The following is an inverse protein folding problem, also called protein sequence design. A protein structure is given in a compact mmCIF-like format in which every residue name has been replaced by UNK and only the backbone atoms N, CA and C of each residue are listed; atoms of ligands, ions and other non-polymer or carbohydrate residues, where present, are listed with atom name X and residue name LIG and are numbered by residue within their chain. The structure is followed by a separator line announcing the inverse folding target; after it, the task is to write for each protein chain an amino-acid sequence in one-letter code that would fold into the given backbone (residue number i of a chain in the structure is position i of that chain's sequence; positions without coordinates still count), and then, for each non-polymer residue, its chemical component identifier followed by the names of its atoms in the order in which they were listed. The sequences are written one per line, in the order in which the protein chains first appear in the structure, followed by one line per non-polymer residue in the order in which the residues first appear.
data_IF_551831955381
#
_entry.id   IF_551831955381
#
_cell.length_a   1.000
_cell.length_b   1.000
_cell.length_c   1.000
_cell.angle_alpha   90.00
_cell.angle_beta   90.00
_cell.angle_gamma   90.00
#
_symmetry.space_group_name_H-M   'P 1'
#
loop_
_entity.id
_entity.type
_entity.pdbx_description
1 polymer ?
#
# COMPACT_ATOMS: atom_id res chain seq x y z
N UNK A 1 5.11 32.60 -48.74
CA UNK A 1 4.26 31.89 -48.32
C UNK A 1 4.97 30.73 -47.51
N UNK A 2 5.25 30.28 -45.80
CA UNK A 2 5.60 29.60 -45.64
C UNK A 2 4.28 28.90 -44.31
N UNK A 3 4.17 27.85 -44.38
CA UNK A 3 2.66 27.50 -43.71
C UNK A 3 3.04 27.38 -42.19
N UNK A 4 2.09 27.99 -41.24
CA UNK A 4 2.08 27.47 -40.10
C UNK A 4 2.11 26.37 -39.86
N UNK A 5 3.22 26.14 -38.26
CA UNK A 5 3.54 24.64 -38.08
C UNK A 5 2.21 24.45 -36.99
N UNK A 6 1.33 23.40 -37.35
CA UNK A 6 0.01 22.80 -36.72
C UNK A 6 0.67 22.36 -35.27
N UNK A 7 0.41 23.65 -34.51
CA UNK A 7 0.84 22.99 -32.84
C UNK A 7 -0.67 22.01 -32.75
N UNK A 8 -0.66 20.93 -32.68
CA UNK A 8 -1.98 19.96 -32.81
C UNK A 8 -1.34 20.33 -30.90
N UNK A 9 -2.09 21.24 -30.61
CA UNK A 9 -2.99 21.31 -28.98
C UNK A 9 -3.29 20.06 -29.25
N UNK A 10 -2.74 18.95 -28.92
CA UNK A 10 -3.30 17.50 -27.59
C UNK A 10 -4.31 18.08 -26.41
N UNK A 11 -5.58 18.39 -27.21
CA UNK A 11 -6.53 18.40 -25.62
C UNK A 11 -6.11 17.29 -24.61
N UNK A 12 -5.76 18.33 -23.57
CA UNK A 12 -5.23 17.44 -22.28
C UNK A 12 -6.30 16.79 -21.74
N UNK A 13 -6.97 15.43 -21.60
CA UNK A 13 -8.35 15.12 -20.95
C UNK A 13 -8.44 15.92 -19.52
N UNK A 14 -9.18 15.70 -19.05
CA UNK A 14 -9.29 16.28 -18.04
C UNK A 14 -9.99 14.96 -17.09
N UNK A 15 -9.48 14.93 -15.34
CA UNK A 15 -10.36 14.23 -14.33
C UNK A 15 -10.53 15.17 -13.09
N UNK A 16 -12.11 15.58 -13.29
CA UNK A 16 -12.55 17.09 -11.90
C UNK A 16 -13.41 16.60 -11.02
N UNK A 17 -12.97 16.93 -10.01
CA UNK A 17 -13.77 16.77 -8.77
C UNK A 17 -14.59 18.20 -8.86
N UNK A 18 -15.86 17.99 -8.63
CA UNK A 18 -17.14 19.02 -8.85
C UNK A 18 -16.85 19.47 -7.41
N UNK A 19 -17.83 18.26 -6.61
CA UNK A 19 -18.41 18.50 -5.40
C UNK A 19 -17.85 17.76 -4.31
N UNK A 20 -17.75 18.20 -2.74
CA UNK A 20 -17.90 17.40 -2.00
C UNK A 20 -18.94 17.66 -0.56
N UNK A 21 -19.51 16.47 -0.61
CA UNK A 21 -20.60 16.27 0.62
C UNK A 21 -20.85 15.73 1.50
N UNK A 22 -21.31 15.60 2.92
CA UNK A 22 -21.17 14.13 3.74
C UNK A 22 -23.04 13.96 3.80
N UNK A 23 -22.92 12.93 3.72
CA UNK A 23 -24.45 12.13 3.48
C UNK A 23 -24.56 11.24 4.32
N UNK A 24 -25.85 11.26 5.57
CA UNK A 24 -25.65 10.09 6.72
C UNK A 24 -27.12 9.75 6.68
N UNK A 25 -27.07 8.29 6.53
CA UNK A 25 -27.96 7.32 5.97
C UNK A 25 -28.26 6.28 7.50
N UNK A 26 -29.33 6.29 8.16
CA UNK A 26 -29.31 5.67 8.99
C UNK A 26 -28.05 5.01 9.41
N UNK A 27 -27.53 3.85 9.48
CA UNK A 27 -26.20 3.48 10.58
C UNK A 27 -25.39 4.12 10.14
N UNK A 28 -24.96 4.64 8.57
CA UNK A 28 -23.65 4.96 8.11
C UNK A 28 -23.68 6.47 7.95
N UNK A 29 -22.45 6.87 7.88
CA UNK A 29 -22.09 8.16 7.36
C UNK A 29 -21.27 8.23 6.17
N UNK A 30 -21.45 8.63 4.96
CA UNK A 30 -20.70 8.87 3.61
C UNK A 30 -20.00 10.10 3.40
N UNK A 31 -18.73 10.52 3.22
CA UNK A 31 -18.25 11.16 2.63
C UNK A 31 -17.87 11.27 0.87
N UNK A 32 -18.63 12.03 0.24
CA UNK A 32 -19.00 11.52 -0.62
C UNK A 32 -18.04 12.57 -2.40
N UNK A 33 -17.81 12.69 -3.37
CA UNK A 33 -17.50 13.29 -4.18
C UNK A 33 -18.01 12.98 -5.87
N UNK A 34 -18.59 13.64 -6.47
CA UNK A 34 -18.77 13.84 -7.53
C UNK A 34 -17.90 13.86 -8.96
N UNK A 35 -17.71 13.23 -9.71
CA UNK A 35 -16.11 13.10 -10.08
C UNK A 35 -16.97 12.60 -12.04
N UNK A 36 -15.83 13.53 -12.94
CA UNK A 36 -15.79 13.73 -13.88
C UNK A 36 -15.10 13.18 -14.79
N UNK A 37 -14.50 12.68 -15.74
CA UNK A 37 -13.30 12.07 -16.30
C UNK A 37 -13.75 12.27 -18.06
N UNK A 38 -12.90 12.43 -18.64
CA UNK A 38 -13.20 12.29 -20.53
C UNK A 38 -13.17 10.79 -20.59
N UNK A 39 -12.42 9.76 -19.99
CA UNK A 39 -12.15 8.61 -20.33
C UNK A 39 -13.19 8.31 -19.67
N UNK A 40 -14.06 8.22 -19.07
CA UNK A 40 -15.58 7.65 -18.70
C UNK A 40 -17.12 8.33 -19.14
N UNK A 41 -18.07 7.71 -19.77
CA UNK A 41 -18.93 8.42 -20.18
C UNK A 41 -19.95 9.30 -19.38
N UNK A 42 -19.74 8.76 -17.97
CA UNK A 42 -20.87 9.53 -17.40
C UNK A 42 -20.26 10.10 -16.04
N UNK A 43 -20.82 11.08 -15.44
CA UNK A 43 -20.20 11.42 -13.87
C UNK A 43 -20.00 10.13 -13.13
N UNK A 44 -19.12 9.84 -12.42
CA UNK A 44 -19.70 8.98 -11.00
C UNK A 44 -18.78 9.71 -9.82
N UNK A 45 -19.86 8.72 -8.72
CA UNK A 45 -19.25 9.38 -7.13
C UNK A 45 -18.29 8.39 -6.59
N UNK A 46 -17.60 9.28 -5.86
CA UNK A 46 -16.48 8.53 -5.05
C UNK A 46 -17.18 8.61 -4.06
N UNK A 47 -16.86 7.72 -2.80
CA UNK A 47 -17.18 7.95 -1.25
C UNK A 47 -16.02 6.84 -0.24
N UNK A 48 -15.81 7.34 0.71
CA UNK A 48 -15.89 6.77 2.05
C UNK A 48 -16.87 7.01 2.76
N UNK A 49 -17.28 5.67 3.07
CA UNK A 49 -18.09 5.36 4.05
C UNK A 49 -17.92 4.66 5.79
N UNK A 50 -18.30 5.02 6.56
CA UNK A 50 -17.97 4.61 8.13
C UNK A 50 -19.55 4.40 8.53
N UNK A 51 -19.17 4.02 9.88
CA UNK A 51 -20.35 3.73 10.52
C UNK A 51 -20.60 5.23 11.32
N UNK A 52 -22.71 5.43 11.79
CA UNK A 52 -22.94 6.85 11.66
C UNK A 52 -22.04 6.84 13.55
N UNK A 53 -21.89 6.38 14.16
CA UNK A 53 -21.02 7.31 15.20
C UNK A 53 -20.01 7.93 15.19
N UNK A 54 -19.49 7.49 13.78
CA UNK A 54 -17.69 8.02 13.41
C UNK A 54 -18.13 9.52 12.67
N UNK A 55 -19.62 10.19 12.20
CA UNK A 55 -19.93 11.16 11.83
C UNK A 55 -19.40 12.23 11.89
N UNK A 56 -18.73 12.63 13.40
CA UNK A 56 -17.83 13.72 13.82
C UNK A 56 -16.63 13.59 13.30
N UNK A 57 -16.32 12.38 12.62
CA UNK A 57 -14.78 12.43 12.40
C UNK A 57 -14.77 12.78 11.34
N UNK A 58 -15.83 12.95 9.96
CA UNK A 58 -16.37 12.72 9.25
C UNK A 58 -16.02 14.73 8.62
N UNK A 59 -14.99 15.06 7.81
CA UNK A 59 -16.22 16.76 7.23
C UNK A 59 -15.72 17.08 5.73
N UNK A 60 -16.69 17.55 5.00
CA UNK A 60 -16.61 17.86 3.93
C UNK A 60 -15.73 18.05 2.65
N UNK A 61 -14.79 17.75 3.10
CA UNK A 61 -13.26 18.26 2.90
C UNK A 61 -12.79 17.39 1.56
N UNK A 62 -12.42 17.91 0.36
CA UNK A 62 -12.04 17.41 -0.77
C UNK A 62 -10.61 16.90 -0.82
N UNK A 63 -9.82 17.41 0.18
CA UNK A 63 -8.29 16.47 0.44
C UNK A 63 -8.01 15.19 0.01
N UNK A 64 -8.85 14.29 0.57
CA UNK A 64 -9.58 12.99 0.02
C UNK A 64 -9.21 12.48 -0.76
N UNK A 65 -9.94 13.35 -1.88
CA UNK A 65 -10.09 12.81 -2.94
C UNK A 65 -9.01 13.32 -4.32
N UNK A 66 -8.62 14.43 -3.72
CA UNK A 66 -7.44 15.14 -4.29
C UNK A 66 -5.97 14.36 -4.14
N UNK A 67 -6.03 13.19 -3.27
CA UNK A 67 -4.89 12.47 -3.11
C UNK A 67 -5.36 11.50 -3.92
N UNK A 68 -6.62 10.99 -3.93
CA UNK A 68 -6.86 9.75 -4.52
C UNK A 68 -6.83 9.35 -5.74
N UNK A 69 -7.18 10.91 -6.80
CA UNK A 69 -7.57 11.02 -7.96
C UNK A 69 -5.67 11.33 -8.96
N UNK A 70 -4.95 11.27 -7.94
CA UNK A 70 -3.66 12.18 -8.76
C UNK A 70 -2.91 10.87 -9.55
N UNK A 71 -2.79 9.74 -9.13
CA UNK A 71 -1.74 8.80 -9.25
C UNK A 71 -2.85 8.02 -11.07
N UNK A 72 -4.39 8.25 -10.73
CA UNK A 72 -5.50 7.53 -11.81
C UNK A 72 -5.03 8.93 -13.16
N UNK A 73 -5.21 10.17 -12.93
CA UNK A 73 -5.15 11.10 -13.76
C UNK A 73 -3.62 11.45 -14.32
N UNK A 74 -2.04 10.95 -13.73
CA UNK A 74 -0.66 10.69 -14.86
C UNK A 74 -1.53 9.52 -14.88
N UNK A 75 -1.89 8.23 -14.82
CA UNK A 75 -2.00 6.84 -15.73
C UNK A 75 -2.96 7.55 -17.07
N UNK A 76 -3.69 7.82 -16.47
CA UNK A 76 -4.58 8.69 -17.57
C UNK A 76 -4.33 9.49 -18.89
N UNK A 77 -3.26 10.38 -18.16
CA UNK A 77 -3.17 11.25 -18.97
C UNK A 77 -3.87 13.02 -19.00
N UNK A 78 -4.69 12.90 -17.72
CA UNK A 78 -5.82 13.71 -17.72
C UNK A 78 -5.40 14.66 -16.77
N UNK A 79 -5.26 15.91 -16.50
CA UNK A 79 -5.43 16.91 -16.15
C UNK A 79 -6.24 16.68 -14.70
N UNK A 80 -5.84 17.10 -13.73
CA UNK A 80 -6.30 16.57 -12.06
C UNK A 80 -7.04 18.18 -11.56
N UNK A 81 -8.27 18.13 -12.00
CA UNK A 81 -9.09 19.01 -11.37
C UNK A 81 -9.79 19.22 -10.32
N UNK A 82 -9.43 20.17 -9.17
CA UNK A 82 -10.32 20.23 -8.06
C UNK A 82 -11.22 21.28 -7.97
N UNK A 83 -12.46 21.56 -8.36
CA UNK A 83 -13.07 22.80 -8.25
C UNK A 83 -13.29 23.32 -6.58
N UNK A 84 -13.55 22.69 -5.50
CA UNK A 84 -13.32 23.27 -4.08
C UNK A 84 -12.22 23.34 -3.66
N UNK A 85 -11.93 24.22 -3.00
CA UNK A 85 -10.32 24.55 -2.30
C UNK A 85 -10.03 23.48 -1.74
N UNK A 86 -8.59 22.97 -2.25
CA UNK A 86 -7.81 22.48 -0.83
C UNK A 86 -6.78 23.18 0.15
N UNK A 87 -6.59 22.13 0.98
CA UNK A 87 -5.14 22.32 1.99
C UNK A 87 -4.42 23.01 1.38
N UNK A 88 -3.70 24.27 1.13
CA UNK A 88 -2.29 24.74 1.02
C UNK A 88 -1.33 24.15 0.81
N UNK A 89 -1.11 23.33 1.77
CA UNK A 89 0.26 22.45 2.24
C UNK A 89 0.10 21.09 1.26
N UNK A 90 -1.19 20.32 1.36
CA UNK A 90 -1.23 19.39 -0.01
C UNK A 90 -0.87 19.91 -1.05
N UNK A 91 -2.08 21.15 -1.69
CA UNK A 91 -2.02 21.54 -2.87
C UNK A 91 -0.31 21.41 -3.27
N UNK A 92 -0.14 22.43 -2.21
CA UNK A 92 2.43 22.07 -3.01
C UNK A 92 2.92 20.97 -2.78
N UNK A 93 2.37 20.23 -2.04
CA UNK A 93 3.06 18.82 -1.75
C UNK A 93 2.04 17.71 -3.23
N UNK A 94 1.63 18.27 -3.72
CA UNK A 94 0.60 17.17 -4.30
C UNK A 94 1.63 17.07 -6.04
N UNK A 95 2.19 18.52 -6.19
CA UNK A 95 2.88 18.63 -7.23
C UNK A 95 4.37 18.29 -7.10
N UNK A 96 4.51 17.91 -5.81
CA UNK A 96 6.08 16.96 -5.67
C UNK A 96 5.49 15.68 -5.76
N UNK A 97 4.76 15.08 -5.33
CA UNK A 97 4.46 14.01 -5.32
C UNK A 97 3.94 13.33 -6.84
N UNK A 98 3.35 14.16 -7.70
CA UNK A 98 3.52 13.64 -8.93
C UNK A 98 4.52 13.57 -9.88
N UNK A 99 5.53 14.89 -9.65
CA UNK A 99 7.12 15.15 -10.03
C UNK A 99 7.73 13.26 -9.15
N UNK A 100 7.75 13.03 -8.50
CA UNK A 100 8.15 11.72 -7.74
C UNK A 100 7.77 10.48 -8.41
N UNK A 101 6.31 10.70 -8.82
CA UNK A 101 5.96 9.44 -9.56
C UNK A 101 6.26 9.39 -10.90
N UNK A 102 6.68 10.66 -11.71
CA UNK A 102 6.50 10.79 -12.97
C UNK A 102 7.83 10.27 -13.59
N UNK A 103 9.21 10.48 -12.02
CA UNK A 103 10.24 10.24 -12.14
C UNK A 103 10.61 8.82 -11.90
N UNK A 104 9.62 7.96 -11.17
CA UNK A 104 10.02 6.67 -11.10
C UNK A 104 9.32 5.76 -12.00
N UNK A 105 8.00 6.49 -12.82
CA UNK A 105 7.45 6.12 -13.84
C UNK A 105 7.34 6.90 -14.94
N UNK A 106 8.51 7.28 -15.63
CA UNK A 106 8.50 8.32 -17.25
C UNK A 106 7.26 8.05 -18.44
N UNK A 107 6.91 7.00 -18.05
CA UNK A 107 5.63 6.60 -18.82
C UNK A 107 3.97 6.90 -18.29
N UNK A 108 4.06 7.62 -17.26
CA UNK A 108 2.91 8.48 -16.94
C UNK A 108 2.87 9.64 -17.28
N UNK A 109 2.20 10.38 -16.96
CA UNK A 109 1.68 11.80 -17.54
C UNK A 109 2.24 12.77 -16.71
N UNK A 110 3.29 13.68 -16.98
CA UNK A 110 3.24 14.74 -15.56
C UNK A 110 1.71 15.86 -15.90
N UNK A 111 1.01 14.93 -15.20
CA UNK A 111 -0.72 15.36 -15.31
C UNK A 111 -0.38 17.46 -14.18
N UNK A 112 -1.13 18.18 -15.49
CA UNK A 112 -1.30 19.36 -14.59
C UNK A 112 -2.43 19.27 -13.73
N UNK A 113 -2.18 20.19 -12.09
CA UNK A 113 -2.93 20.54 -10.77
C UNK A 113 -3.85 21.73 -11.12
N UNK A 114 -4.73 21.51 -11.31
CA UNK A 114 -5.68 22.87 -11.37
C UNK A 114 -6.84 22.89 -10.45
N UNK A 115 -6.45 23.85 -8.93
CA UNK A 115 -7.15 23.41 -7.92
C UNK A 115 -6.38 25.11 -7.47
N UNK A 116 -7.52 25.58 -6.33
CA UNK A 116 -7.13 26.54 -5.76
C UNK A 116 -6.64 26.54 -4.27
N UNK A 117 -6.06 27.00 -3.68
CA UNK A 117 -5.58 26.88 -2.16
C UNK A 117 -7.09 27.12 -1.18
N UNK A 118 -6.90 26.74 0.08
CA UNK A 118 -8.18 27.10 0.73
C UNK A 118 -7.82 28.54 1.29
N UNK A 119 -8.60 29.59 1.65
CA UNK A 119 -8.17 30.84 2.50
C UNK A 119 -8.05 30.84 3.93
N UNK A 120 -8.57 29.90 4.82
CA UNK A 120 -8.83 29.63 5.75
C UNK A 120 -8.83 28.15 6.26
N UNK A 121 -7.44 27.71 6.92
CA UNK A 121 -7.59 26.48 7.17
C UNK A 121 -8.19 25.30 8.56
N UNK A 122 -8.59 24.53 8.36
CA UNK A 122 -9.94 24.31 9.49
C UNK A 122 -8.49 24.55 10.63
N UNK A 123 -9.16 24.02 11.93
CA UNK A 123 -8.34 24.32 13.35
C UNK A 123 -7.51 22.51 12.83
N UNK A 124 -6.99 21.71 13.71
CA UNK A 124 -5.84 20.84 13.72
C UNK A 124 -7.20 20.08 14.89
N UNK A 125 -7.30 18.48 14.09
CA UNK A 125 -7.79 17.82 13.84
C UNK A 125 -7.66 17.15 15.50
N UNK A 126 -8.88 16.35 16.60
CA UNK A 126 -8.54 16.09 17.60
C UNK A 126 -7.68 15.56 17.84
N UNK A 127 -7.01 15.83 19.02
CA UNK A 127 -5.66 15.06 19.64
C UNK A 127 -5.27 13.74 20.03
N UNK A 128 -6.16 12.56 18.74
CA UNK A 128 -5.84 11.76 18.47
C UNK A 128 -4.99 11.17 17.44
N UNK A 129 -4.37 10.30 17.42
CA UNK A 129 -3.74 9.12 16.12
C UNK A 129 -4.99 8.10 16.07
N UNK A 130 -4.24 7.75 14.88
CA UNK A 130 -5.08 6.20 14.20
C UNK A 130 -3.64 5.38 13.56
N UNK A 131 -3.90 4.19 13.42
CA UNK A 131 -2.78 3.47 12.41
C UNK A 131 -3.66 2.65 11.36
N UNK A 132 -3.64 2.13 10.49
CA UNK A 132 -4.48 1.50 9.21
C UNK A 132 -3.92 0.18 9.98
N UNK A 133 -5.01 -0.78 10.35
CA UNK A 133 -4.49 -2.60 10.62
C UNK A 133 -5.11 -3.19 9.98
N UNK A 134 -4.52 -4.44 9.53
CA UNK A 134 -4.80 -5.85 8.32
C UNK A 134 -4.46 -6.90 9.04
N UNK A 135 -4.00 -6.84 10.70
CA UNK A 135 -3.85 -7.87 10.91
C UNK A 135 -2.36 -8.27 10.84
N UNK A 136 -1.62 -8.17 9.58
CA UNK A 136 -0.23 -8.46 8.89
C UNK A 136 0.81 -7.81 9.80
N UNK A 137 2.09 -8.62 9.73
CA UNK A 137 3.10 -8.04 10.63
C UNK A 137 3.54 -6.10 10.44
N UNK A 138 3.23 -5.80 9.93
CA UNK A 138 3.69 -4.12 9.75
C UNK A 138 2.71 -3.26 10.18
N UNK A 139 1.41 -4.15 9.65
CA UNK A 139 0.39 -3.07 10.83
C UNK A 139 0.65 -3.47 12.47
N UNK A 140 0.77 -4.76 12.63
CA UNK A 140 1.21 -5.41 14.05
C UNK A 140 1.74 -4.27 15.02
N UNK A 141 3.34 -4.26 14.27
CA UNK A 141 4.67 -3.51 14.54
C UNK A 141 3.81 -1.88 15.06
N UNK A 142 3.51 -1.11 13.91
CA UNK A 142 3.15 -0.13 14.29
C UNK A 142 2.11 -0.09 15.70
N UNK A 143 1.08 -0.81 15.79
CA UNK A 143 0.23 -0.69 16.37
C UNK A 143 1.12 -0.71 18.42
N UNK A 144 1.60 -1.96 18.22
CA UNK A 144 2.08 -2.44 19.59
C UNK A 144 3.52 -1.49 19.43
N UNK A 145 4.49 -0.79 18.98
CA UNK A 145 4.57 0.43 19.20
C UNK A 145 4.35 1.38 19.78
N UNK A 146 3.46 2.11 18.98
CA UNK A 146 2.90 3.05 19.96
C UNK A 146 1.69 3.11 20.78
N UNK A 147 1.44 1.63 20.99
CA UNK A 147 0.72 1.02 21.89
C UNK A 147 0.92 0.97 23.54
N UNK A 148 2.65 1.14 23.77
CA UNK A 148 3.11 1.10 25.06
C UNK A 148 4.80 1.10 24.84
N UNK A 149 5.63 1.54 23.96
CA UNK A 149 6.96 1.42 23.82
C UNK A 149 7.49 2.79 23.53
N UNK A 150 6.76 3.29 22.16
CA UNK A 150 7.07 4.69 21.61
C UNK A 150 6.14 5.32 21.55
N UNK A 151 6.55 6.99 21.54
CA UNK A 151 5.06 8.09 21.78
C UNK A 151 4.89 9.10 20.23
N UNK A 152 3.73 8.76 19.91
CA UNK A 152 3.19 9.24 18.41
C UNK A 152 3.05 10.71 19.15
N UNK A 153 3.20 12.12 18.39
CA UNK A 153 2.88 13.43 18.80
C UNK A 153 1.57 13.74 19.70
N UNK A 154 0.27 12.95 19.03
CA UNK A 154 -1.02 12.23 19.37
C UNK A 154 -1.33 11.12 19.98
N UNK A 155 -1.66 10.39 21.05
CA UNK A 155 -2.04 9.54 21.60
C UNK A 155 -3.08 8.74 20.13
N UNK A 156 -2.14 7.27 19.93
CA UNK A 156 -2.94 5.80 19.66
C UNK A 156 -3.99 5.46 20.31
N UNK A 157 -5.04 5.82 19.21
CA UNK A 157 -6.51 5.62 19.90
C UNK A 157 -7.24 4.75 19.47
N UNK A 158 -6.95 4.46 17.83
CA UNK A 158 -7.90 3.66 16.81
C UNK A 158 -6.92 2.67 15.94
N UNK A 159 -7.30 1.93 15.68
CA UNK A 159 -7.42 1.39 14.30
C UNK A 159 -8.16 1.21 13.42
N UNK A 160 -7.85 1.55 11.78
CA UNK A 160 -8.73 1.73 10.75
C UNK A 160 -8.31 0.65 9.92
N UNK A 161 -9.62 0.25 9.56
CA UNK A 161 -9.92 -1.14 8.68
C UNK A 161 -10.29 -0.78 7.44
N UNK A 162 -10.22 -0.88 6.10
CA UNK A 162 -10.45 -0.11 4.92
C UNK A 162 -11.52 -1.81 4.40
N UNK A 163 -12.21 -1.77 4.03
CA UNK A 163 -13.06 -2.29 2.71
C UNK A 163 -12.77 -1.75 1.28
N UNK A 164 -12.48 -2.25 -0.01
CA UNK A 164 -12.57 -1.95 -1.15
C UNK A 164 -11.18 -0.84 -1.42
N UNK A 165 -10.66 -0.71 -0.06
CA UNK A 165 -8.99 -0.32 -0.92
C UNK A 165 -8.29 -1.62 -1.63
N UNK A 166 -7.26 -2.32 -0.53
CA UNK A 166 -6.44 -3.34 -0.82
C UNK A 166 -6.98 -4.55 -1.83
N UNK A 167 -8.41 -4.85 -1.75
CA UNK A 167 -8.71 -5.50 -2.64
C UNK A 167 -10.37 -4.56 -2.94
N UNK A 168 -10.48 -4.44 -4.06
CA UNK A 168 -12.24 -4.24 -4.77
C UNK A 168 -13.29 -4.59 -3.85
N UNK A 169 -14.23 -3.91 -3.60
CA UNK A 169 -15.41 -4.52 -2.99
C UNK A 169 -15.66 -5.84 -3.85
N UNK A 170 -16.08 -6.09 -4.97
CA UNK A 170 -16.83 -7.20 -5.49
C UNK A 170 -15.56 -8.27 -5.00
N UNK A 171 -14.73 -8.35 -4.92
CA UNK A 171 -13.77 -9.43 -5.02
C UNK A 171 -13.50 -10.07 -3.40
N UNK A 172 -14.25 -9.37 -2.93
CA UNK A 172 -14.32 -9.56 -1.11
C UNK A 172 -14.86 -10.69 -0.75
N UNK A 173 -14.43 -11.94 -0.06
CA UNK A 173 -15.01 -12.81 0.31
C UNK A 173 -14.71 -12.76 1.86
N UNK A 174 -15.90 -13.38 2.85
CA UNK A 174 -15.50 -13.37 3.90
C UNK A 174 -14.90 -12.24 4.80
N UNK A 175 -14.85 -10.89 4.11
CA UNK A 175 -14.27 -10.64 4.95
C UNK A 175 -14.65 -9.87 6.28
N UNK A 176 -15.99 -10.73 6.59
CA UNK A 176 -16.98 -9.95 8.10
C UNK A 176 -15.58 -11.05 9.01
N UNK A 177 -14.88 -12.06 9.09
CA UNK A 177 -13.84 -12.85 9.70
C UNK A 177 -13.13 -12.05 9.92
N UNK A 178 -12.34 -11.18 8.83
CA UNK A 178 -11.02 -10.35 9.27
C UNK A 178 -11.33 -9.13 9.99
N UNK A 179 -12.62 -8.73 9.76
CA UNK A 179 -13.09 -7.64 10.71
C UNK A 179 -13.19 -7.90 11.66
N UNK A 180 -14.06 -9.48 12.30
CA UNK A 180 -14.21 -9.80 13.64
C UNK A 180 -12.59 -9.96 14.25
N UNK A 181 -11.73 -10.47 13.42
CA UNK A 181 -10.30 -10.46 13.98
C UNK A 181 -10.06 -8.84 14.39
N UNK A 182 -9.80 -8.41 13.35
CA UNK A 182 -9.30 -6.68 13.76
C UNK A 182 -9.99 -6.07 15.06
N UNK A 183 -11.59 -6.21 15.01
CA UNK A 183 -12.24 -5.97 16.08
C UNK A 183 -11.91 -6.35 17.54
N UNK A 184 -11.47 -8.12 17.78
CA UNK A 184 -10.77 -8.76 18.73
C UNK A 184 -9.25 -8.26 19.20
N UNK A 185 -8.50 -8.23 18.00
CA UNK A 185 -7.73 -7.53 18.58
C UNK A 185 -7.21 -5.91 18.64
N UNK A 186 -8.28 -5.27 18.87
CA UNK A 186 -8.42 -3.63 18.90
C UNK A 186 -8.53 -3.45 20.13
N UNK A 187 -9.65 -4.50 20.85
CA UNK A 187 -10.37 -4.88 22.16
C UNK A 187 -9.04 -5.31 22.83
N UNK A 188 -8.22 -6.01 22.60
CA UNK A 188 -7.43 -6.94 23.76
C UNK A 188 -6.14 -5.99 23.82
N UNK A 189 -6.14 -4.78 22.99
CA UNK A 189 -5.13 -3.50 22.98
C UNK A 189 -5.42 -2.75 23.42
N UNK A 190 -6.84 -2.51 23.60
CA UNK A 190 -7.98 -1.33 24.23
C UNK A 190 -7.74 0.03 23.84
N UNK A 191 -7.71 -0.26 22.10
CA UNK A 191 -8.03 0.82 21.18
C UNK A 191 -9.69 0.73 20.34
N UNK A 192 -10.10 2.28 19.47
CA UNK A 192 -11.22 1.60 18.76
C UNK A 192 -10.98 1.49 17.48
N UNK A 193 -12.11 0.98 16.87
CA UNK A 193 -11.69 -0.21 15.80
C UNK A 193 -13.02 0.69 14.82
N UNK A 194 -12.49 1.20 13.32
CA UNK A 194 -13.35 1.88 12.55
C UNK A 194 -12.99 0.88 11.39
N UNK A 195 -14.14 0.45 11.12
CA UNK A 195 -14.28 -0.53 9.64
C UNK A 195 -14.86 0.65 9.16
N UNK A 196 -14.34 0.75 7.88
CA UNK A 196 -14.65 1.91 6.83
C UNK A 196 -14.62 1.34 5.52
N UNK A 197 -15.06 1.83 4.44
CA UNK A 197 -15.71 1.50 3.22
C UNK A 197 -15.07 2.33 2.02
N UNK A 198 -14.88 2.11 1.16
CA UNK A 198 -14.47 2.74 0.03
C UNK A 198 -14.83 2.24 -1.15
N UNK A 199 -15.61 3.06 -2.59
CA UNK A 199 -15.47 2.03 -4.24
C UNK A 199 -13.97 2.75 -4.81
N UNK A 200 -13.31 3.63 -3.96
CA UNK A 200 -11.96 4.20 -5.37
C UNK A 200 -11.75 2.95 -6.12
N UNK A 201 -11.47 1.75 -5.57
CA UNK A 201 -10.95 0.83 -6.78
C UNK A 201 -12.15 0.15 -7.81
N UNK A 202 -13.79 0.57 -7.61
CA UNK A 202 -14.13 0.36 -8.68
C UNK A 202 -14.10 1.32 -9.69
N UNK A 203 -13.49 2.30 -9.95
CA UNK A 203 -13.13 3.52 -11.00
C UNK A 203 -11.55 3.37 -11.43
N UNK A 204 -10.89 3.16 -10.24
CA UNK A 204 -9.30 3.47 -10.59
C UNK A 204 -8.72 2.38 -10.57
N UNK A 205 -8.62 1.80 -11.81
CA UNK A 205 -7.78 0.35 -11.84
C UNK A 205 -5.96 0.70 -12.05
N UNK A 206 -5.25 1.04 -10.89
CA UNK A 206 -4.13 1.08 -10.64
C UNK A 206 -3.81 0.08 -9.68
N UNK A 207 -2.59 -0.63 -9.77
CA UNK A 207 -2.29 -1.83 -9.30
C UNK A 207 -1.68 -0.72 -7.95
N UNK A 208 -2.19 -1.56 -7.17
CA UNK A 208 -2.40 -1.72 -5.63
C UNK A 208 -1.06 -1.22 -4.91
N UNK A 209 -0.28 -2.50 -5.13
CA UNK A 209 1.12 -2.26 -4.06
C UNK A 209 2.29 -1.28 -4.50
N UNK A 210 2.13 -1.59 -6.20
CA UNK A 210 3.44 -0.76 -6.75
C UNK A 210 3.00 1.23 -6.74
N UNK A 211 1.74 1.25 -7.48
CA UNK A 211 1.05 2.63 -7.34
C UNK A 211 0.23 3.17 -6.58
N UNK A 212 -0.68 2.53 -6.01
CA UNK A 212 -2.05 3.12 -5.34
C UNK A 212 -2.51 3.13 -3.83
N UNK A 213 -1.68 2.07 -3.15
CA UNK A 213 -1.54 1.88 -1.52
C UNK A 213 -1.87 3.15 -1.07
N UNK A 214 0.21 3.86 -1.16
CA UNK A 214 -0.19 5.01 0.11
C UNK A 214 -1.17 6.29 -0.10
N UNK A 215 -1.76 6.23 -1.71
CA UNK A 215 -2.24 7.48 -2.25
C UNK A 215 -3.78 7.03 -1.40
N UNK A 216 -4.38 5.92 -1.67
CA UNK A 216 -5.53 5.20 -1.21
C UNK A 216 -5.73 5.17 0.51
N UNK A 217 -4.44 4.65 1.30
CA UNK A 217 -4.35 5.11 2.73
C UNK A 217 -4.79 6.38 3.27
N UNK A 218 -3.77 7.17 2.39
CA UNK A 218 -3.67 8.22 2.71
C UNK A 218 -4.86 9.01 2.46
N UNK A 219 -5.74 8.95 1.70
CA UNK A 219 -6.89 9.67 1.18
C UNK A 219 -8.12 9.13 2.29
N UNK A 220 -8.17 7.70 2.50
CA UNK A 220 -8.77 7.08 3.91
C UNK A 220 -8.35 7.89 5.22
N UNK A 221 -7.31 8.52 5.16
CA UNK A 221 -7.11 9.05 6.59
C UNK A 221 -7.10 10.22 6.54
N UNK A 222 -7.44 11.15 5.80
CA UNK A 222 -7.80 12.22 5.50
C UNK A 222 -8.93 12.69 5.50
N UNK A 223 -9.95 11.29 5.17
CA UNK A 223 -12.02 11.19 4.86
C UNK A 223 -12.06 11.28 6.51
N UNK A 224 -11.34 10.96 7.13
CA UNK A 224 -11.27 11.53 8.66
C UNK A 224 -10.88 12.13 9.52
N UNK A 225 -10.52 12.98 8.57
CA UNK A 225 -9.71 14.37 9.34
C UNK A 225 -10.53 14.93 10.67
N UNK A 226 -12.00 15.02 10.76
CA UNK A 226 -12.36 15.59 11.82
C UNK A 226 -11.80 14.80 13.21
N UNK A 227 -11.57 13.07 12.95
CA UNK A 227 -11.47 12.45 14.35
C UNK A 227 -9.84 12.62 14.34
N UNK A 228 -9.10 13.02 13.90
CA UNK A 228 -7.81 12.45 13.94
C UNK A 228 -6.51 13.45 13.62
N UNK A 229 -5.49 13.47 14.00
CA UNK A 229 -4.44 14.53 13.81
C UNK A 229 -3.06 13.86 13.42
N UNK A 230 -2.97 12.58 13.82
CA UNK A 230 -1.93 11.84 13.35
C UNK A 230 -2.97 10.52 12.44
N UNK A 231 -2.21 9.98 11.21
CA UNK A 231 -2.46 8.55 11.26
C UNK A 231 -1.44 7.76 10.66
N UNK A 232 -0.97 6.43 10.87
CA UNK A 232 -0.25 6.52 10.36
C UNK A 232 -0.36 4.98 9.16
N UNK A 233 0.53 5.58 8.32
CA UNK A 233 1.14 4.32 7.41
C UNK A 233 2.43 3.06 7.53
N UNK A 234 1.76 1.78 8.04
CA UNK A 234 2.56 1.02 8.12
C UNK A 234 3.79 0.12 7.27
N UNK A 235 5.10 0.76 6.85
CA UNK A 235 5.81 0.03 6.40
C UNK A 235 6.10 -0.72 5.56
N UNK A 236 6.41 -1.03 4.41
CA UNK A 236 6.28 -2.81 3.77
C UNK A 236 8.07 -2.58 3.70
N UNK A 237 9.09 -1.97 3.19
CA UNK A 237 9.70 -2.02 3.07
C UNK A 237 11.03 -0.88 3.75
N UNK A 238 11.92 -1.69 4.40
CA UNK A 238 12.94 -0.88 5.56
C UNK A 238 13.48 0.22 4.56
N UNK A 239 14.08 1.20 5.53
CA UNK A 239 15.25 2.66 4.93
C UNK A 239 16.17 2.33 3.98
N UNK A 240 16.80 0.83 4.41
CA UNK A 240 17.67 0.42 3.98
C UNK A 240 17.60 -0.36 2.40
N UNK A 241 16.33 -0.96 2.01
CA UNK A 241 15.84 -0.95 0.68
C UNK A 241 15.20 -0.28 0.25
N UNK A 242 15.13 1.49 -0.67
CA UNK A 242 14.48 2.17 -0.94
C UNK A 242 13.51 1.15 -2.29
N UNK A 243 12.89 0.95 -1.98
CA UNK A 243 11.97 0.69 -3.18
C UNK A 243 10.60 1.62 -4.26
N UNK A 244 10.97 1.86 -5.15
CA UNK A 244 9.26 2.80 -5.87
C UNK A 244 8.63 1.60 -5.67
N UNK A 245 7.80 2.16 -4.52
CA UNK A 245 6.28 1.59 -4.38
C UNK A 245 5.58 2.64 -4.10
N UNK A 246 3.70 2.06 -4.43
CA UNK A 246 2.80 2.87 -4.13
C UNK A 246 2.63 3.68 -2.71
N UNK A 247 3.78 3.27 -1.89
CA UNK A 247 3.46 3.88 -0.36
C UNK A 247 4.99 4.08 -0.36
N UNK A 248 5.72 5.27 0.39
CA UNK A 248 7.06 5.12 0.74
C UNK A 248 6.96 6.60 1.61
N UNK A 249 8.18 6.48 2.08
CA UNK A 249 8.20 7.81 3.20
C UNK A 249 8.53 8.84 2.37
N UNK A 250 8.74 8.55 0.99
CA UNK A 250 8.57 9.79 0.07
C UNK A 250 7.81 10.62 -0.22
N UNK A 251 6.76 9.49 -0.48
CA UNK A 251 5.17 9.97 -1.09
C UNK A 251 4.59 9.73 0.11
N UNK A 252 4.40 9.19 1.28
CA UNK A 252 2.83 8.98 2.20
C UNK A 252 2.92 10.26 2.86
N UNK A 253 3.88 10.84 3.66
CA UNK A 253 4.26 11.90 4.96
C UNK A 253 3.76 13.59 3.67
N UNK A 254 3.82 13.46 2.54
CA UNK A 254 3.87 14.60 1.52
C UNK A 254 2.07 14.45 1.07
N UNK A 255 1.20 13.86 1.77
CA UNK A 255 -0.26 14.00 1.61
C UNK A 255 -0.57 14.23 3.16
N UNK A 256 0.19 14.75 3.93
CA UNK A 256 -0.46 15.44 5.23
C UNK A 256 -1.21 16.74 4.52
N UNK A 257 -2.29 17.42 5.50
CA UNK A 257 -2.50 18.49 5.05
C UNK A 257 -2.06 19.29 6.72
N UNK A 258 -3.34 20.51 6.82
CA UNK A 258 -2.93 21.11 7.96
C UNK A 258 -2.96 20.68 9.36
N UNK A 259 -4.28 20.09 8.92
CA UNK A 259 -5.19 19.31 10.07
C UNK A 259 -4.52 17.84 10.21
N UNK A 260 -4.17 16.96 9.62
CA UNK A 260 -3.94 15.71 9.57
C UNK A 260 -2.46 15.55 9.37
N UNK A 261 -1.95 14.95 10.10
CA UNK A 261 -0.43 14.18 9.45
C UNK A 261 -0.17 12.71 9.21
N UNK A 262 0.27 12.43 7.44
CA UNK A 262 0.68 10.80 7.76
C UNK A 262 1.78 10.98 7.98
N UNK A 263 1.96 9.67 8.62
CA UNK A 263 3.54 9.05 9.25
C UNK A 263 3.66 8.02 9.09
N UNK A 264 4.87 7.98 8.00
CA UNK A 264 5.23 6.49 7.13
C UNK A 264 5.84 5.57 8.41
N UNK A 265 5.27 4.96 9.31
CA UNK A 265 5.83 4.07 10.34
C UNK A 265 6.59 2.58 10.43
N UNK A 266 7.81 2.50 11.12
CA UNK A 266 8.58 1.24 10.88
C UNK A 266 9.44 0.86 10.08
N UNK A 267 9.75 2.00 9.26
CA UNK A 267 10.90 1.81 8.08
C UNK A 267 12.36 1.55 8.29
N UNK A 268 12.70 2.09 10.26
CA UNK A 268 13.41 1.64 10.77
C UNK A 268 13.92 0.19 11.24
N UNK A 269 12.81 -0.80 10.36
CA UNK A 269 13.41 -2.05 10.78
C UNK A 269 12.95 -2.92 9.68
N UNK A 270 13.73 -4.28 9.13
CA UNK A 270 13.65 -4.81 8.18
C UNK A 270 12.25 -5.85 8.66
N UNK A 271 11.71 -6.72 7.80
CA UNK A 271 10.68 -7.20 7.94
C UNK A 271 10.38 -8.57 8.99
N UNK A 272 11.52 -9.47 9.20
CA UNK A 272 11.10 -10.45 10.18
C UNK A 272 11.90 -9.41 11.20
N UNK A 273 12.55 -8.64 11.80
CA UNK A 273 13.29 -8.08 12.76
C UNK A 273 12.09 -7.21 13.83
N UNK A 274 10.34 -7.10 12.91
CA UNK A 274 9.53 -6.56 13.21
C UNK A 274 8.47 -7.54 13.57
N UNK A 275 8.44 -8.43 13.07
CA UNK A 275 8.40 -9.69 13.44
C UNK A 275 8.31 -9.79 14.79
N UNK A 276 9.66 -10.49 14.96
CA UNK A 276 10.78 -10.42 16.19
C UNK A 276 10.17 -10.09 17.42
N UNK A 277 10.35 -8.24 16.94
CA UNK A 277 9.70 -7.35 17.90
C UNK A 277 8.14 -7.19 18.39
N UNK A 278 6.81 -7.97 17.62
CA UNK A 278 5.81 -7.85 18.05
C UNK A 278 5.65 -9.09 18.67
N UNK A 279 6.32 -10.41 18.45
CA UNK A 279 6.34 -11.69 19.71
C UNK A 279 7.01 -11.31 20.74
N UNK A 280 8.15 -10.38 20.74
CA UNK A 280 8.56 -10.40 22.15
C UNK A 280 7.73 -9.22 22.92
N UNK A 281 7.24 -8.56 22.36
CA UNK A 281 6.09 -7.37 23.09
C UNK A 281 4.99 -8.47 23.38
N UNK A 282 3.95 -9.26 22.46
CA UNK A 282 2.77 -9.39 22.65
C UNK A 282 2.75 -10.92 22.01
N UNK A 283 3.69 -12.15 22.14
CA UNK A 283 3.65 -13.47 21.64
C UNK A 283 2.34 -14.29 21.57
N UNK A 284 1.33 -14.38 22.68
CA UNK A 284 -0.16 -14.77 22.47
C UNK A 284 -0.95 -14.14 21.32
N UNK A 285 -1.07 -12.59 21.43
CA UNK A 285 -1.87 -12.19 20.99
C UNK A 285 -1.51 -12.21 19.01
N UNK A 286 -0.28 -12.02 19.01
CA UNK A 286 0.22 -11.92 17.95
C UNK A 286 0.08 -13.50 17.22
N UNK A 287 0.57 -14.76 17.56
CA UNK A 287 0.37 -16.05 17.14
C UNK A 287 -0.94 -16.31 17.03
N UNK A 288 -1.66 -16.33 17.88
CA UNK A 288 -3.11 -16.39 17.23
C UNK A 288 -4.03 -15.66 16.50
N UNK A 289 -3.34 -14.64 15.89
CA UNK A 289 -3.96 -13.45 15.20
C UNK A 289 -3.21 -12.72 13.51
N UNK A 290 -2.14 -13.31 13.71
CA UNK A 290 -1.60 -13.35 12.56
C UNK A 290 -1.93 -13.34 11.22
N UNK A 291 -2.30 -12.06 10.34
CA UNK A 291 -2.83 -12.42 8.91
C UNK A 291 -2.21 -11.86 7.65
N UNK A 292 -1.17 -12.16 7.15
CA UNK A 292 -0.58 -11.77 6.00
C UNK A 292 -0.76 -12.09 4.84
N UNK A 293 -2.22 -13.12 4.54
CA UNK A 293 -2.50 -13.69 3.18
C UNK A 293 -2.57 -12.47 2.51
N UNK A 294 -2.93 -12.39 1.11
CA UNK A 294 -3.64 -11.66 0.26
C UNK A 294 -4.50 -12.43 -0.27
N UNK A 295 -4.35 -13.65 -0.97
CA UNK A 295 -4.68 -14.47 -1.66
C UNK A 295 -6.23 -15.58 -1.26
N UNK A 296 -6.34 -15.06 0.52
CA UNK A 296 -7.77 -15.73 1.14
C UNK A 296 -8.75 -14.80 0.87
N UNK A 297 -8.79 -13.67 -0.26
CA UNK A 297 -9.85 -12.78 -1.07
C UNK A 297 -10.60 -12.38 0.23
N UNK A 298 -10.16 -12.20 1.54
CA UNK A 298 -10.69 -11.41 2.93
C UNK A 298 -10.62 -11.51 4.18
N UNK A 299 -10.41 -13.32 3.74
CA UNK A 299 -10.90 -14.39 5.21
C UNK A 299 -9.81 -14.16 6.05
N UNK A 300 -9.74 -14.98 7.53
CA UNK A 300 -9.15 -14.61 8.45
C UNK A 300 -7.95 -15.54 8.37
N UNK A 301 -7.70 -16.09 7.98
CA UNK A 301 -6.46 -17.29 8.11
C UNK A 301 -5.09 -16.83 6.84
N UNK A 302 -4.32 -17.79 6.90
CA UNK A 302 -3.27 -17.88 5.71
C UNK A 302 -3.18 -18.91 4.84
N UNK A 303 -3.52 -18.28 3.67
CA UNK A 303 -3.30 -20.37 2.59
C UNK A 303 -1.79 -20.79 2.64
N UNK A 304 -0.53 -19.91 3.31
CA UNK A 304 0.44 -21.05 3.35
C UNK A 304 1.53 -21.06 1.73
N UNK A 305 0.29 -20.57 0.66
CA UNK A 305 1.09 -21.15 -0.37
C UNK A 305 2.03 -20.08 -1.22
N UNK A 306 1.47 -18.49 -0.72
CA UNK A 306 1.58 -17.41 -1.82
C UNK A 306 3.21 -17.05 -0.63
N UNK A 307 3.44 -15.55 -1.73
CA UNK A 307 4.69 -15.22 -1.09
C UNK A 307 4.96 -14.42 0.10
N UNK A 308 3.39 -13.86 0.10
CA UNK A 308 3.37 -13.02 1.80
C UNK A 308 3.35 -14.54 3.24
N UNK A 309 2.79 -15.50 2.58
CA UNK A 309 2.80 -16.15 3.49
C UNK A 309 4.34 -16.91 4.05
N UNK A 310 4.57 -17.58 2.89
CA UNK A 310 6.13 -17.90 2.31
C UNK A 310 7.05 -16.91 3.31
N UNK A 311 7.39 -16.01 3.32
CA UNK A 311 8.22 -14.93 3.75
C UNK A 311 7.83 -14.94 5.20
N UNK A 312 6.52 -15.23 5.38
CA UNK A 312 6.44 -14.91 7.29
C UNK A 312 6.44 -15.88 8.17
N UNK A 313 6.49 -17.47 7.36
CA UNK A 313 6.68 -18.47 8.05
C UNK A 313 8.00 -18.60 7.95
N UNK A 314 9.10 -18.14 7.72
CA UNK A 314 10.81 -18.69 7.10
C UNK A 314 11.08 -17.78 8.59
N UNK A 315 10.92 -16.71 9.34
CA UNK A 315 11.42 -15.86 10.03
C UNK A 315 10.26 -17.05 11.14
N UNK A 316 9.26 -16.90 11.66
CA UNK A 316 8.57 -17.56 12.49
C UNK A 316 9.48 -19.05 12.80
N UNK A 317 9.75 -19.95 11.68
CA UNK A 317 10.74 -21.10 12.14
C UNK A 317 11.65 -21.04 12.30
N UNK A 318 12.60 -19.73 11.59
CA UNK A 318 14.03 -19.24 12.31
C UNK A 318 13.84 -19.16 13.88
N UNK A 319 12.51 -18.84 14.30
CA UNK A 319 12.23 -18.57 15.53
C UNK A 319 12.33 -19.21 16.79
N UNK A 320 11.70 -20.76 15.59
CA UNK A 320 11.26 -21.89 16.42
C UNK A 320 9.57 -22.05 17.12
N UNK A 321 8.89 -21.43 16.32
CA UNK A 321 7.69 -20.35 16.63
C UNK A 321 6.71 -21.01 15.79
N UNK A 322 6.90 -21.27 14.46
CA UNK A 322 5.92 -20.91 14.11
C UNK A 322 4.54 -22.33 13.77
N UNK A 323 4.94 -23.37 14.58
CA UNK A 323 3.68 -24.63 15.07
C UNK A 323 2.60 -23.93 15.81
N UNK A 324 3.10 -22.80 17.22
CA UNK A 324 2.31 -22.12 17.57
C UNK A 324 1.16 -21.03 16.73
N UNK A 325 1.81 -20.61 15.03
CA UNK A 325 0.86 -19.62 14.62
C UNK A 325 -0.32 -20.64 14.39
N UNK A 326 -1.47 -20.23 14.93
CA UNK A 326 -2.96 -20.92 14.35
C UNK A 326 -3.43 -20.29 13.06
N UNK A 327 -2.87 -19.14 12.36
CA UNK A 327 -3.72 -18.52 11.57
C UNK A 327 -3.05 -19.32 10.09
N UNK A 328 -1.77 -20.34 10.50
CA UNK A 328 -1.33 -20.67 9.61
C UNK A 328 -1.46 -22.55 9.46
N UNK A 329 -2.70 -23.02 8.98
CA UNK A 329 -3.19 -24.07 9.22
C UNK A 329 -2.17 -25.30 8.21
N UNK A 330 -1.26 -24.83 7.16
CA UNK A 330 -0.17 -25.69 6.33
C UNK A 330 0.85 -24.93 6.96
N UNK A 331 2.14 -25.70 7.24
CA UNK A 331 3.34 -25.48 7.99
C UNK A 331 4.27 -26.50 6.73
N UNK A 332 4.08 -27.15 5.79
CA UNK A 332 4.81 -28.03 4.93
C UNK A 332 5.62 -26.44 4.18
N UNK A 333 6.85 -27.46 4.07
CA UNK A 333 7.99 -26.94 3.79
C UNK A 333 8.08 -26.75 2.06
N UNK A 334 7.34 -28.11 1.90
CA UNK A 334 7.70 -28.53 0.51
C UNK A 334 8.00 -27.69 -1.16
N UNK A 335 7.31 -26.53 -0.90
CA UNK A 335 7.07 -25.51 -2.45
C UNK A 335 7.79 -24.16 -1.77
N UNK A 336 8.90 -24.00 -0.32
CA UNK A 336 9.02 -22.84 0.31
C UNK A 336 10.24 -22.66 -1.24
N UNK A 337 10.78 -23.50 -1.49
CA UNK A 337 12.14 -22.55 -2.28
C UNK A 337 11.96 -22.25 -3.56
N UNK A 338 10.50 -22.76 -4.34
CA UNK A 338 10.17 -22.64 -5.47
C UNK A 338 9.31 -20.92 -5.02
N UNK A 339 8.97 -20.91 -4.05
CA UNK A 339 8.14 -19.24 -3.82
C UNK A 339 8.86 -18.51 -3.22
N UNK A 340 9.99 -18.37 -2.34
CA UNK A 340 10.91 -17.87 -2.37
C UNK A 340 11.51 -17.14 -3.34
N UNK A 341 11.86 -18.46 -3.92
CA UNK A 341 12.92 -17.93 -5.73
C UNK A 341 12.36 -16.76 -6.39
N UNK A 342 10.80 -16.43 -5.86
CA UNK A 342 10.12 -15.94 -6.87
C UNK A 342 9.76 -14.71 -6.01
N UNK A 343 10.31 -14.53 -4.94
CA UNK A 343 10.22 -13.21 -4.25
C UNK A 343 10.92 -11.63 -4.55
N UNK A 344 10.68 -10.59 -3.88
CA UNK A 344 11.78 -9.38 -4.22
C UNK A 344 12.85 -9.96 -3.53
N UNK A 345 14.23 -9.73 -4.47
CA UNK A 345 15.61 -10.04 -3.55
C UNK A 345 15.99 -9.16 -1.54
N UNK A 346 15.83 -8.32 -1.74
CA UNK A 346 15.28 -7.55 -0.67
C UNK A 346 14.53 -8.42 0.60
N UNK A 347 13.55 -8.89 0.48
CA UNK A 347 12.80 -9.76 1.62
C UNK A 347 13.80 -11.13 2.07
N UNK A 348 14.14 -11.87 0.42
CA UNK A 348 14.51 -12.97 0.55
C UNK A 348 15.84 -12.95 1.71
N UNK A 349 16.90 -11.32 1.30
CA UNK A 349 18.20 -11.37 2.10
C UNK A 349 17.97 -10.93 3.29
N UNK A 350 16.83 -10.28 3.57
CA UNK A 350 16.50 -9.72 4.97
C UNK A 350 16.23 -11.22 6.06
N UNK A 351 15.21 -12.30 5.35
CA UNK A 351 14.89 -12.82 6.30
C UNK A 351 16.32 -13.82 6.10
N UNK A 352 17.21 -14.04 4.91
CA UNK A 352 18.88 -14.93 5.40
C UNK A 352 19.66 -14.47 6.53
N UNK A 353 19.56 -13.23 6.26
CA UNK A 353 20.36 -12.31 7.43
C UNK A 353 20.05 -12.84 8.77
N UNK A 354 18.57 -12.20 9.37
CA UNK A 354 17.51 -12.69 10.01
C UNK A 354 18.04 -14.47 10.74
N UNK A 355 18.01 -15.24 9.79
CA UNK A 355 17.88 -16.61 9.98
C UNK A 355 19.64 -16.71 10.78
N UNK A 356 20.40 -15.94 10.42
CA UNK A 356 21.76 -15.91 10.89
C UNK A 356 21.88 -15.44 12.35
N UNK A 357 21.08 -14.47 12.12
CA UNK A 357 21.35 -13.65 13.34
C UNK A 357 21.14 -14.37 14.70
N UNK A 358 19.83 -15.55 14.34
CA UNK A 358 19.17 -16.25 15.20
C UNK A 358 19.50 -17.59 15.53
N UNK A 359 20.29 -17.86 15.12
CA UNK A 359 20.52 -19.53 14.54
C UNK A 359 19.38 -20.38 14.22
N UNK A 360 18.88 -19.95 13.31
CA UNK A 360 17.76 -20.78 12.87
C UNK A 360 17.49 -21.92 12.42
N UNK A 361 16.52 -22.39 12.38
CA UNK A 361 16.50 -23.60 11.02
C UNK A 361 17.76 -23.72 9.97
N UNK A 362 18.83 -24.88 10.10
CA UNK A 362 19.71 -24.65 9.43
C UNK A 362 19.29 -25.26 7.82
N UNK A 363 17.81 -25.87 7.42
CA UNK A 363 17.20 -26.05 6.05
C UNK A 363 16.83 -24.77 5.83
N UNK A 364 15.74 -24.02 6.51
CA UNK A 364 15.83 -22.72 6.17
C UNK A 364 17.03 -21.69 5.42
N UNK A 365 17.86 -21.52 6.19
CA UNK A 365 19.17 -20.97 5.94
C UNK A 365 19.83 -21.10 4.67
N UNK A 366 19.79 -22.58 4.71
CA UNK A 366 20.19 -23.42 3.47
C UNK A 366 19.67 -22.77 2.27
N UNK A 367 17.95 -23.20 2.59
CA UNK A 367 17.43 -23.06 1.25
C UNK A 367 17.71 -21.56 1.16
N UNK A 368 17.94 -20.34 1.97
CA UNK A 368 17.34 -19.23 1.46
C UNK A 368 18.87 -18.30 0.98
N UNK A 369 20.18 -19.38 1.40
CA UNK A 369 21.79 -19.36 0.73
C UNK A 369 21.85 -19.67 -0.70
N UNK A 370 21.18 -20.83 -1.10
CA UNK A 370 20.97 -21.10 -1.96
C UNK A 370 20.32 -20.39 -3.38
N UNK A 371 19.08 -19.82 -2.45
CA UNK A 371 18.00 -18.57 -3.42
C UNK A 371 19.02 -17.19 -3.27
N UNK A 372 19.68 -16.91 -2.61
CA UNK A 372 20.41 -15.44 -2.83
C UNK A 372 21.68 -15.67 -3.61
N UNK A 373 22.50 -16.55 -3.25
CA UNK A 373 23.71 -17.06 -4.28
C UNK A 373 22.92 -17.14 -5.76
N UNK A 374 22.32 -18.09 -6.20
CA UNK A 374 22.06 -17.90 -7.36
C UNK A 374 21.43 -16.61 -8.06
N UNK A 375 20.83 -16.02 -6.80
CA UNK A 375 20.19 -14.38 -7.82
C UNK A 375 20.77 -13.82 -8.24
N UNK A 376 22.32 -13.38 -6.83
CA UNK A 376 23.10 -12.69 -7.22
C UNK A 376 23.81 -12.91 -8.38
N UNK A 377 24.35 -14.38 -8.55
CA UNK A 377 24.92 -14.72 -10.03
C UNK A 377 24.47 -14.11 -11.17
N UNK A 378 23.32 -14.62 -11.20
CA UNK A 378 22.10 -14.06 -12.37
C UNK A 378 22.06 -12.05 -12.62
N UNK A 379 22.36 -11.83 -11.56
CA UNK A 379 22.17 -10.19 -11.47
C UNK A 379 23.48 -9.88 -12.32
N UNK A 380 24.60 -10.30 -11.56
CA UNK A 380 25.61 -9.95 -11.76
C UNK A 380 26.57 -10.70 -13.04
N UNK A 381 25.78 -11.67 -13.55
CA UNK A 381 26.20 -11.89 -15.30
C UNK A 381 24.70 -10.50 -16.26
N UNK A 382 23.96 -10.37 -15.59
CA UNK A 382 23.26 -9.63 -16.23
C UNK A 382 24.00 -7.86 -16.25
N UNK A 383 24.61 -7.46 -15.29
CA UNK A 383 25.28 -6.31 -15.57
C UNK A 383 26.60 -6.58 -16.08
N UNK A 384 26.77 -7.11 -16.32
CA UNK A 384 28.30 -7.58 -16.79
C UNK A 384 27.96 -7.77 -18.44
N UNK A 385 26.73 -8.47 -18.76
CA UNK A 385 26.18 -8.27 -20.20
C UNK A 385 25.94 -7.01 -21.03
N UNK A 386 24.88 -6.19 -19.61
CA UNK A 386 24.40 -5.12 -20.22
C UNK A 386 25.69 -4.28 -20.50
N UNK A 387 26.74 -4.08 -19.68
CA UNK A 387 27.91 -2.97 -19.57
C UNK A 387 28.91 -3.72 -20.81
N UNK A 388 28.75 -4.62 -21.32
CA UNK A 388 29.34 -5.08 -22.66
C UNK A 388 29.61 -4.64 -23.80
N UNK A 389 30.54 -4.19 -24.57
CA UNK A 389 30.63 -3.36 -25.69
C UNK A 389 29.78 -4.32 -27.02
N UNK A 390 29.60 -5.55 -26.52
CA UNK A 390 28.48 -6.80 -27.44
C UNK A 390 27.06 -6.34 -26.91
N UNK A 391 26.50 -5.41 -25.94
CA UNK A 391 24.98 -5.09 -25.92
C UNK A 391 24.21 -4.83 -27.08
N UNK A 392 24.91 -4.25 -28.07
CA UNK A 392 23.92 -4.06 -29.73
C UNK A 392 23.71 -5.92 -30.01
N UNK A 393 24.26 -6.71 -29.46
CA UNK A 393 23.82 -7.84 -30.05
C UNK A 393 22.99 -8.79 -29.46
N UNK A 394 22.30 -8.91 -28.32
CA UNK A 394 21.44 -9.40 -27.75
C UNK A 394 20.03 -9.28 -27.94
N UNK A 395 19.42 -8.43 -28.41
CA UNK A 395 18.33 -8.13 -29.32
C UNK A 395 18.26 -9.28 -29.95
N UNK A 396 18.68 -9.20 -31.10
CA UNK A 396 18.80 -10.71 -32.27
C UNK A 396 18.82 -12.10 -31.37
N UNK A 397 19.20 -12.44 -29.97
CA UNK A 397 19.63 -13.47 -29.45
C UNK A 397 17.92 -14.05 -28.99
N UNK A 398 17.74 -12.65 -27.97
CA UNK A 398 16.90 -13.28 -26.90
C UNK A 398 15.57 -13.51 -28.33
N UNK A 399 14.91 -12.94 -29.24
CA UNK A 399 14.15 -12.32 -30.33
C UNK A 399 14.19 -13.85 -30.99
N UNK A 400 15.48 -14.59 -31.54
CA UNK A 400 15.45 -15.86 -31.84
C UNK A 400 14.81 -16.79 -30.86
N UNK A 401 15.38 -17.15 -29.65
CA UNK A 401 14.88 -17.93 -28.56
C UNK A 401 13.13 -17.75 -28.50
N UNK A 402 12.63 -16.81 -28.34
CA UNK A 402 11.29 -16.53 -28.72
C UNK A 402 10.43 -17.27 -30.12
N UNK A 403 11.07 -17.04 -30.43
CA UNK A 403 11.09 -17.60 -31.99
C UNK A 403 10.66 -19.05 -32.11
N UNK A 404 12.20 -19.43 -31.58
CA UNK A 404 11.81 -20.98 -31.66
C UNK A 404 11.19 -22.23 -30.05
N UNK A 405 10.74 -21.11 -28.80
CA UNK A 405 9.98 -21.54 -28.44
C UNK A 405 8.19 -21.71 -28.76
N UNK A 406 8.14 -20.70 -29.45
CA UNK A 406 6.45 -20.60 -30.15
C UNK A 406 6.55 -21.33 -31.64
N UNK A 407 7.49 -22.01 -32.20
CA UNK A 407 7.65 -22.91 -32.95
C UNK A 407 7.64 -24.07 -32.13
N UNK A 408 8.10 -24.88 -30.97
CA UNK A 408 7.70 -25.54 -30.09
C UNK A 408 6.19 -26.22 -29.59
N UNK A 409 5.75 -24.61 -29.37
CA UNK A 409 4.69 -24.96 -28.77
C UNK A 409 3.28 -25.00 -29.87
N UNK A 410 3.66 -24.84 -31.26
CA UNK A 410 2.27 -25.01 -32.44
C UNK A 410 2.75 -26.48 -32.82
N UNK A 411 3.69 -26.93 -32.57
CA UNK A 411 4.17 -28.66 -32.80
C UNK A 411 3.52 -29.25 -31.66
N UNK A 412 3.05 -29.21 -30.55
CA UNK A 412 1.96 -29.92 -29.37
C UNK A 412 0.54 -29.54 -29.59
#
# INVERSE_FOLDING_TARGET
MQSPTDEIAIRKGFMRLNTVSVRANGDAVSLIAEVESEQTPEPFELYFKFPIEYEPFVSASPDPFAVAMLVPAMLRGEALQISPPLSPQLLFHLGRVRDIFHTWHPQFRRSEILAKPRAIDPAPGANRAATFFSGGVDSFYTLLKYRGREALPAPLTHVIFMRGLEKPLDFLKDVEASEQLVRTIADAVGVGCIIGESNLRAYFDADWLHLYCGSGLAAAALSLGGGFSHVCIASTYSYRDPVTIGSTPLTDERYSTERVRIVHDGAELARPEKLARILQWDRDLVLKHLRVCVMNFGGAYNCCECRKCVRTMLPLRSLGVLDEAVTFPNKSMAHWEEVAAHDTLPFVEENLEFARAHNGDPAVTALLEQIVLRRRRKQALRSLLLNSPLSGVLPAIVGTRRRIRAIKDRMK
#
